data_IF_927661033098
#
_entry.id   IF_927661033098
#
_cell.length_a   1.000
_cell.length_b   1.000
_cell.length_c   1.000
_cell.angle_alpha   90.00
_cell.angle_beta   90.00
_cell.angle_gamma   90.00
#
_symmetry.space_group_name_H-M   'P 1'
#
loop_
_entity.id
_entity.type
_entity.pdbx_description
1 polymer ?
#
# COMPACT_ATOMS: atom_id res chain seq x y z
N UNK A 1 24.52 55.05 10.21
CA UNK A 1 24.00 53.54 10.60
C UNK A 1 25.50 53.12 11.11
N UNK A 2 26.62 53.07 11.27
CA UNK A 2 27.28 52.08 11.68
C UNK A 2 27.60 52.86 13.57
N UNK A 3 27.83 54.30 13.72
CA UNK A 3 27.63 55.46 14.94
C UNK A 3 25.70 55.24 15.87
N UNK A 4 24.91 54.39 14.73
CA UNK A 4 23.89 54.28 15.90
C UNK A 4 24.06 53.14 16.41
N UNK A 5 24.51 51.53 15.96
CA UNK A 5 25.33 50.76 16.05
C UNK A 5 26.15 50.43 17.67
N UNK A 6 26.57 51.60 17.58
CA UNK A 6 28.04 51.89 18.26
C UNK A 6 27.27 52.48 19.46
N UNK A 7 26.52 53.65 19.79
CA UNK A 7 25.77 54.35 20.72
C UNK A 7 25.25 52.97 21.55
N UNK A 8 24.02 52.21 20.83
CA UNK A 8 23.50 51.37 21.58
C UNK A 8 23.97 50.08 21.80
N UNK A 9 24.82 49.37 21.24
CA UNK A 9 25.32 48.03 21.35
C UNK A 9 24.86 47.51 22.42
N UNK A 10 25.59 48.15 23.93
CA UNK A 10 25.05 47.58 25.44
C UNK A 10 23.43 47.83 25.44
N UNK A 11 23.10 48.06 24.55
CA UNK A 11 21.64 48.19 24.66
C UNK A 11 20.64 46.75 24.09
N UNK A 12 22.00 46.34 22.77
CA UNK A 12 21.65 45.12 21.97
C UNK A 12 22.13 43.78 22.44
N UNK A 13 23.41 44.17 22.88
CA UNK A 13 23.25 43.02 23.73
C UNK A 13 22.63 42.86 24.63
N UNK A 14 21.87 43.16 25.70
CA UNK A 14 20.97 42.95 27.00
C UNK A 14 19.58 42.31 26.36
N UNK A 15 19.06 42.87 24.85
CA UNK A 15 17.95 42.50 24.76
C UNK A 15 18.30 40.97 23.42
N UNK A 16 19.54 40.88 23.40
CA UNK A 16 19.88 39.62 22.34
C UNK A 16 20.33 38.50 23.69
N UNK A 17 20.81 38.81 24.55
CA UNK A 17 20.79 37.86 26.13
C UNK A 17 19.82 37.43 26.49
N UNK A 18 19.00 38.32 26.57
CA UNK A 18 17.32 37.80 27.47
C UNK A 18 16.63 36.68 26.75
N UNK A 19 17.08 37.34 24.89
CA UNK A 19 16.17 36.47 24.01
C UNK A 19 16.70 35.41 24.30
N UNK A 20 18.39 34.76 24.19
CA UNK A 20 19.00 34.00 24.15
C UNK A 20 18.84 33.10 25.56
N UNK A 21 18.63 33.57 26.39
CA UNK A 21 18.12 33.24 28.05
C UNK A 21 16.81 32.52 28.10
N UNK A 22 15.85 33.46 27.31
CA UNK A 22 14.62 33.15 27.25
C UNK A 22 14.17 31.44 26.56
N UNK A 23 14.98 31.69 25.74
CA UNK A 23 15.12 30.47 24.52
C UNK A 23 15.70 29.39 24.99
N UNK A 24 17.05 29.28 25.60
CA UNK A 24 17.39 28.12 26.62
C UNK A 24 16.38 27.72 27.73
N UNK A 25 15.48 28.90 28.27
CA UNK A 25 14.90 29.03 29.46
C UNK A 25 13.67 27.71 29.09
N UNK A 26 13.20 28.05 27.63
CA UNK A 26 11.81 27.60 27.34
C UNK A 26 12.21 26.49 26.54
N UNK A 27 13.63 26.76 25.34
CA UNK A 27 13.42 25.13 24.53
C UNK A 27 14.73 24.24 25.66
N UNK A 28 15.35 24.48 26.28
CA UNK A 28 16.41 23.77 27.00
C UNK A 28 15.50 22.44 28.47
N UNK A 29 14.56 22.98 28.76
CA UNK A 29 13.56 21.78 29.19
C UNK A 29 12.67 21.25 28.84
N UNK A 30 12.58 21.39 27.03
CA UNK A 30 12.20 20.19 26.25
C UNK A 30 12.98 18.80 26.19
N UNK A 31 14.19 18.74 27.03
CA UNK A 31 15.09 17.64 27.24
C UNK A 31 14.59 16.75 28.61
N UNK A 32 13.78 17.44 29.43
CA UNK A 32 14.15 16.97 31.18
C UNK A 32 12.95 16.39 31.25
N UNK A 33 11.44 16.33 30.11
CA UNK A 33 10.38 15.84 30.19
C UNK A 33 10.11 14.17 30.25
N UNK A 34 11.29 13.60 30.28
CA UNK A 34 11.29 12.06 29.50
C UNK A 34 11.58 11.47 31.00
N UNK A 35 11.63 11.78 32.07
CA UNK A 35 10.95 11.57 33.34
C UNK A 35 10.02 11.99 33.79
N UNK A 36 8.80 11.86 32.94
CA UNK A 36 7.33 11.30 34.35
C UNK A 36 7.88 9.97 34.65
N UNK A 37 7.38 10.35 36.02
CA UNK A 37 7.30 8.61 36.83
C UNK A 37 6.33 8.29 35.88
N UNK A 38 7.17 7.16 35.53
CA UNK A 38 6.21 5.83 34.96
C UNK A 38 5.09 5.53 36.09
N UNK A 39 3.66 5.67 36.25
CA UNK A 39 2.12 5.72 35.90
C UNK A 39 2.36 4.03 35.48
N UNK A 40 2.33 2.99 36.94
CA UNK A 40 1.66 2.12 36.58
C UNK A 40 0.88 1.75 35.71
N UNK A 41 1.53 0.84 34.88
CA UNK A 41 0.23 0.78 33.88
C UNK A 41 -0.62 -0.25 34.27
N UNK A 42 -2.28 0.16 34.20
CA UNK A 42 -3.13 -0.37 35.26
C UNK A 42 -3.60 -1.96 34.49
N UNK A 43 -4.23 -2.34 35.03
CA UNK A 43 -4.97 -3.35 34.83
C UNK A 43 -6.33 -3.36 34.83
N UNK A 44 -7.00 -3.91 33.65
CA UNK A 44 -8.02 -3.49 33.19
C UNK A 44 -9.20 -4.67 33.07
N UNK A 45 -8.58 -5.95 33.20
CA UNK A 45 -8.95 -7.49 33.11
C UNK A 45 -8.05 -8.53 33.03
N UNK A 46 -9.05 -9.78 33.03
CA UNK A 46 -7.72 -10.76 32.12
C UNK A 46 -8.28 -11.40 30.90
N UNK A 47 -7.54 -12.01 30.60
CA UNK A 47 -7.87 -12.04 29.01
C UNK A 47 -8.57 -14.31 29.27
N UNK A 48 -8.87 -15.29 28.33
CA UNK A 48 -9.25 -15.80 28.58
C UNK A 48 -8.35 -17.04 29.02
N UNK A 49 -6.97 -17.03 28.70
CA UNK A 49 -6.21 -17.68 29.36
C UNK A 49 -5.62 -17.58 30.29
N UNK A 50 -6.37 -16.80 31.16
CA UNK A 50 -5.46 -15.77 32.38
C UNK A 50 -5.06 -15.14 32.54
N UNK A 51 -3.93 -14.79 31.45
CA UNK A 51 -3.23 -13.48 31.23
C UNK A 51 -4.07 -12.32 31.50
N UNK A 52 -3.09 -11.30 32.23
CA UNK A 52 -3.74 -9.84 32.33
C UNK A 52 -3.48 -9.17 31.54
N UNK A 53 -5.01 -8.41 31.36
CA UNK A 53 -5.09 -7.47 30.24
C UNK A 53 -4.72 -5.95 30.78
N UNK A 54 -3.42 -5.40 30.59
CA UNK A 54 -3.26 -4.05 30.53
C UNK A 54 -4.10 -2.90 29.98
N UNK A 55 -4.16 -1.80 30.45
CA UNK A 55 -4.50 -0.49 29.60
C UNK A 55 -3.64 -0.24 28.88
N UNK A 56 -2.05 -0.06 28.77
CA UNK A 56 -1.77 0.54 27.09
C UNK A 56 -1.17 -0.45 26.88
N UNK A 57 -1.44 -2.16 27.21
CA UNK A 57 -1.89 -3.47 25.83
C UNK A 57 -2.73 -2.84 24.64
N UNK A 58 -3.97 -2.41 25.50
CA UNK A 58 -5.02 -3.01 24.56
C UNK A 58 -5.32 -1.07 23.90
N UNK A 59 -4.81 0.12 24.46
CA UNK A 59 -4.75 1.25 24.01
C UNK A 59 -3.68 1.20 22.67
N UNK A 60 -2.53 0.90 22.92
CA UNK A 60 -1.89 0.36 22.04
C UNK A 60 -2.34 -0.80 20.52
N UNK A 61 -3.06 -1.56 20.67
CA UNK A 61 -3.65 -2.40 19.77
C UNK A 61 -4.87 -2.28 19.11
N UNK A 62 -5.75 -0.86 20.13
CA UNK A 62 -6.62 -0.54 18.99
C UNK A 62 -6.04 0.67 18.16
N UNK A 63 -4.62 1.61 18.66
CA UNK A 63 -4.36 2.40 17.37
C UNK A 63 -3.93 1.57 16.25
N UNK A 64 -3.25 0.34 16.39
CA UNK A 64 -3.07 -0.28 15.19
C UNK A 64 -3.98 -0.61 14.27
N UNK A 65 -5.54 -0.63 14.90
CA UNK A 65 -6.77 -1.02 14.49
C UNK A 65 -7.17 0.16 14.02
N UNK A 66 -7.57 0.95 14.37
CA UNK A 66 -7.61 2.31 13.90
C UNK A 66 -7.23 2.64 12.39
N UNK A 67 -8.18 3.02 11.50
CA UNK A 67 -8.38 4.00 10.35
C UNK A 67 -7.30 2.95 9.57
N UNK A 68 -8.02 1.64 9.02
CA UNK A 68 -7.75 1.01 7.73
C UNK A 68 -7.32 1.65 6.66
N UNK A 69 -6.63 1.01 5.40
CA UNK A 69 -6.38 1.52 4.05
C UNK A 69 -7.46 1.45 3.28
N UNK A 70 -8.47 0.91 3.76
CA UNK A 70 -9.78 0.90 2.76
C UNK A 70 -10.38 1.69 3.04
N UNK A 71 -10.63 2.19 4.41
CA UNK A 71 -11.39 3.38 5.03
C UNK A 71 -11.49 4.68 4.04
N UNK A 72 -10.18 5.04 3.63
CA UNK A 72 -10.46 6.41 2.33
C UNK A 72 -10.23 7.58 3.53
N UNK A 73 -9.69 7.78 5.21
CA UNK A 73 -9.67 8.29 5.68
C UNK A 73 -8.21 9.45 5.38
N UNK A 74 -7.90 10.36 5.76
CA UNK A 74 -6.82 11.32 5.89
C UNK A 74 -5.50 11.31 6.60
N UNK A 75 -6.36 10.16 7.53
CA UNK A 75 -5.52 9.76 8.39
C UNK A 75 -5.35 8.12 8.08
N UNK A 76 -5.11 7.44 7.16
CA UNK A 76 -5.00 6.33 6.62
C UNK A 76 -3.67 5.22 7.49
N UNK A 77 -3.77 4.25 8.37
CA UNK A 77 -2.93 3.86 9.25
C UNK A 77 -2.55 2.77 7.91
N UNK A 78 -1.37 2.91 7.05
CA UNK A 78 -0.73 1.90 6.61
C UNK A 78 -0.35 0.86 6.50
N UNK A 79 -0.27 0.55 8.38
CA UNK A 79 -0.12 -0.91 9.04
C UNK A 79 -1.16 -1.83 9.01
N UNK A 80 -2.44 -1.22 8.90
CA UNK A 80 -4.12 -1.72 9.02
C UNK A 80 -4.18 -1.95 7.44
N UNK A 81 -4.55 -3.58 7.35
CA UNK A 81 -5.02 -3.94 5.68
C UNK A 81 -6.68 -3.80 6.41
N UNK A 82 -7.02 -2.96 7.06
CA UNK A 82 -8.42 -2.67 7.25
C UNK A 82 -9.12 -3.90 8.52
N UNK A 83 -8.74 -4.74 8.88
CA UNK A 83 -8.87 -5.84 9.81
C UNK A 83 -10.36 -5.92 10.75
N UNK A 84 -10.77 -4.83 11.22
CA UNK A 84 -11.93 -4.58 11.50
C UNK A 84 -13.07 -4.52 10.50
N UNK A 85 -12.86 -3.00 9.74
CA UNK A 85 -13.75 -3.33 8.61
C UNK A 85 -14.19 -4.52 7.92
N UNK A 86 -13.03 -5.59 7.53
CA UNK A 86 -13.21 -6.72 6.64
C UNK A 86 -13.43 -8.22 7.02
N UNK A 87 -13.01 -8.33 8.32
CA UNK A 87 -12.80 -9.59 9.32
C UNK A 87 -13.72 -9.48 10.38
N UNK A 88 -14.03 -8.31 10.18
CA UNK A 88 -15.77 -8.06 11.59
C UNK A 88 -17.04 -7.19 11.14
N UNK A 89 -16.44 -6.35 10.39
CA UNK A 89 -18.05 -5.27 10.05
C UNK A 89 -18.62 -6.40 8.40
N UNK A 90 -17.48 -6.53 7.74
CA UNK A 90 -18.16 -6.72 6.34
C UNK A 90 -18.61 -8.67 6.64
N UNK A 91 -18.01 -9.38 7.46
CA UNK A 91 -18.04 -10.98 8.05
C UNK A 91 -19.47 -10.59 8.28
N UNK A 92 -20.08 -9.83 9.21
CA UNK A 92 -21.16 -10.09 9.67
C UNK A 92 -21.04 -10.42 11.23
N UNK A 93 -19.56 -10.76 11.52
CA UNK A 93 -19.23 -11.20 12.99
C UNK A 93 -19.22 -9.85 14.40
N UNK A 94 -19.13 -8.56 13.44
CA UNK A 94 -19.17 -7.55 14.35
C UNK A 94 -20.51 -7.35 14.65
N UNK A 95 -21.42 -7.75 13.97
CA UNK A 95 -23.34 -7.82 14.26
C UNK A 95 -23.63 -8.87 15.35
N UNK A 96 -23.31 -10.01 15.21
CA UNK A 96 -23.27 -11.02 16.06
C UNK A 96 -22.14 -10.59 17.59
N UNK A 97 -21.24 -10.14 17.61
CA UNK A 97 -20.55 -9.43 18.69
C UNK A 97 -21.36 -8.24 19.39
N UNK A 98 -22.03 -7.38 18.64
CA UNK A 98 -22.70 -6.03 19.15
C UNK A 98 -23.92 -6.53 19.66
N UNK A 99 -24.60 -7.58 19.16
CA UNK A 99 -25.77 -8.37 19.52
C UNK A 99 -25.88 -9.27 20.58
N UNK A 100 -24.56 -9.53 21.25
CA UNK A 100 -24.81 -10.30 22.53
C UNK A 100 -24.07 -9.81 23.26
N UNK A 101 -23.57 -8.21 23.17
CA UNK A 101 -22.60 -6.64 23.91
C UNK A 101 -23.52 -6.11 24.04
N UNK A 102 -25.20 -6.56 23.87
CA UNK A 102 -26.13 -4.66 23.77
C UNK A 102 -26.51 -4.30 24.74
N UNK A 103 -26.35 -4.38 25.59
CA UNK A 103 -26.85 -4.01 27.35
C UNK A 103 -25.51 -2.94 27.25
N UNK A 104 -24.41 -3.41 26.99
CA UNK A 104 -23.09 -2.53 27.61
C UNK A 104 -23.22 -1.23 26.35
N UNK A 105 -23.67 -1.60 25.23
CA UNK A 105 -23.61 -0.26 23.97
C UNK A 105 -24.71 0.38 23.72
N UNK A 106 -25.90 0.03 24.59
CA UNK A 106 -27.38 0.81 24.70
C UNK A 106 -26.91 1.84 24.58
N UNK A 107 -26.24 2.32 25.55
CA UNK A 107 -26.39 3.95 25.81
C UNK A 107 -25.78 4.56 24.45
N UNK A 108 -24.76 4.17 23.96
CA UNK A 108 -24.07 5.05 23.24
C UNK A 108 -24.19 5.43 21.68
N UNK A 109 -25.32 3.56 21.23
CA UNK A 109 -25.99 3.58 20.21
C UNK A 109 -27.28 4.18 20.18
N UNK A 110 -28.14 4.32 21.75
CA UNK A 110 -29.32 5.24 21.85
C UNK A 110 -29.02 7.11 21.27
N UNK A 111 -27.60 7.23 21.76
CA UNK A 111 -27.04 8.87 21.43
C UNK A 111 -27.00 9.01 20.12
N UNK A 112 -26.35 7.92 19.48
CA UNK A 112 -25.95 7.65 18.24
C UNK A 112 -27.49 7.81 16.99
N UNK A 113 -28.25 6.73 17.47
CA UNK A 113 -29.53 6.58 16.93
C UNK A 113 -30.17 8.58 16.69
N UNK A 114 -30.36 9.25 17.77
CA UNK A 114 -30.68 10.29 17.56
C UNK A 114 -30.12 11.56 16.23
N UNK A 115 -28.65 10.85 15.88
CA UNK A 115 -28.10 11.78 14.72
C UNK A 115 -28.65 11.64 13.64
N UNK A 116 -28.89 9.88 13.21
CA UNK A 116 -29.59 9.19 12.35
C UNK A 116 -30.65 9.28 12.48
N UNK A 117 -31.51 9.75 13.16
CA UNK A 117 -32.82 9.70 12.90
C UNK A 117 -33.02 11.52 12.34
N UNK A 118 -32.35 12.02 12.52
CA UNK A 118 -32.12 13.63 12.31
C UNK A 118 -31.57 13.63 10.99
N UNK A 119 -30.83 12.74 10.51
CA UNK A 119 -30.01 12.96 8.90
C UNK A 119 -30.63 13.54 8.01
N UNK A 120 -29.86 14.29 7.36
CA UNK A 120 -30.28 14.45 6.04
C UNK A 120 -29.33 14.31 5.23
N UNK A 121 -29.41 13.79 4.34
CA UNK A 121 -28.57 13.39 3.15
C UNK A 121 -28.25 15.13 2.25
N UNK A 122 -27.24 14.85 1.35
CA UNK A 122 -26.64 16.05 0.92
C UNK A 122 -27.31 16.45 0.16
N UNK A 123 -27.86 17.81 -0.61
CA UNK A 123 -28.85 18.84 -1.23
C UNK A 123 -27.66 20.31 -1.73
N UNK A 124 -26.95 20.00 -2.88
CA UNK A 124 -26.51 21.47 -3.23
C UNK A 124 -27.52 22.62 -3.31
N UNK A 125 -26.89 23.82 -2.74
CA UNK A 125 -27.44 24.70 -2.18
C UNK A 125 -27.99 25.30 -3.41
N UNK A 126 -27.59 25.62 -4.45
CA UNK A 126 -28.19 26.09 -6.38
C UNK A 126 -28.98 25.28 -7.42
N UNK A 127 -28.89 23.87 -6.56
CA UNK A 127 -29.45 23.20 -7.94
C UNK A 127 -30.05 21.79 -6.83
N UNK A 128 -31.09 21.91 -5.85
CA UNK A 128 -31.36 20.76 -5.73
C UNK A 128 -31.48 19.20 -6.57
N UNK A 129 -31.16 19.57 -7.74
CA UNK A 129 -31.12 18.05 -8.37
C UNK A 129 -30.15 17.33 -7.79
N UNK A 130 -28.91 18.05 -7.96
CA UNK A 130 -27.80 17.27 -7.61
C UNK A 130 -27.55 17.27 -5.94
N UNK A 131 -27.69 16.41 -5.51
CA UNK A 131 -28.17 15.31 -4.19
C UNK A 131 -27.14 14.20 -3.99
N UNK A 132 -27.04 13.95 -3.11
CA UNK A 132 -27.04 12.77 -2.31
C UNK A 132 -28.03 11.29 -2.27
N UNK A 133 -29.10 11.79 -2.48
CA UNK A 133 -30.39 10.57 -2.65
C UNK A 133 -30.35 10.01 -4.26
N UNK A 134 -29.95 11.27 -5.14
CA UNK A 134 -30.13 11.38 -6.38
C UNK A 134 -28.84 10.01 -6.61
N UNK A 135 -27.85 10.16 -6.60
CA UNK A 135 -26.54 9.55 -6.94
C UNK A 135 -27.10 7.84 -6.53
N UNK A 136 -27.18 7.97 -5.30
CA UNK A 136 -27.74 6.65 -4.31
C UNK A 136 -28.78 5.83 -5.32
N UNK A 137 -29.74 6.32 -5.49
CA UNK A 137 -30.84 5.70 -6.26
C UNK A 137 -30.06 5.52 -8.05
N UNK A 138 -29.17 5.43 -8.42
CA UNK A 138 -28.62 5.27 -9.50
C UNK A 138 -27.18 3.64 -9.33
N UNK A 139 -26.44 4.21 -8.44
CA UNK A 139 -25.34 3.56 -8.02
C UNK A 139 -25.74 2.29 -6.84
N UNK A 140 -26.17 2.60 -5.88
CA UNK A 140 -26.41 1.88 -4.55
C UNK A 140 -27.75 1.91 -4.01
N UNK A 141 -29.02 1.74 -4.75
CA UNK A 141 -30.28 2.39 -4.30
C UNK A 141 -31.05 1.57 -2.72
N UNK A 142 -30.21 0.72 -2.30
CA UNK A 142 -30.08 0.25 -1.02
C UNK A 142 -30.05 1.02 0.09
N UNK A 143 -29.39 2.10 -0.17
CA UNK A 143 -29.27 3.14 1.08
C UNK A 143 -30.36 3.86 1.35
N UNK A 144 -31.23 4.71 0.10
CA UNK A 144 -32.41 5.12 0.09
C UNK A 144 -33.13 3.86 1.27
N UNK A 145 -33.65 3.05 0.50
CA UNK A 145 -34.43 2.06 1.08
C UNK A 145 -34.13 1.76 2.91
N UNK A 146 -32.91 1.69 2.88
CA UNK A 146 -32.52 1.69 4.28
C UNK A 146 -32.75 2.51 4.81
N UNK A 147 -32.58 3.63 4.39
CA UNK A 147 -32.79 5.04 4.73
C UNK A 147 -34.25 5.72 5.33
N UNK A 148 -34.59 5.41 4.37
CA UNK A 148 -36.93 5.28 4.80
C UNK A 148 -36.92 4.64 5.96
N UNK A 149 -36.82 2.91 5.82
CA UNK A 149 -36.11 2.46 7.00
C UNK A 149 -36.19 3.12 8.50
N UNK A 150 -35.27 3.47 8.62
CA UNK A 150 -34.58 3.97 9.66
C UNK A 150 -35.54 5.37 10.10
N UNK A 151 -36.10 6.22 9.17
CA UNK A 151 -37.13 6.99 9.25
C UNK A 151 -38.38 6.89 9.78
N UNK A 152 -38.76 5.56 9.34
CA UNK A 152 -39.81 4.79 9.85
C UNK A 152 -40.00 4.16 11.16
N UNK A 153 -38.55 3.80 11.76
CA UNK A 153 -38.82 3.67 13.27
C UNK A 153 -38.44 3.95 13.51
N UNK A 154 -38.51 3.44 15.26
CA UNK A 154 -39.53 4.15 16.61
C UNK A 154 -37.87 5.06 16.62
N UNK A 155 -38.49 5.98 17.70
CA UNK A 155 -37.12 6.97 17.67
C UNK A 155 -36.25 6.27 18.70
N UNK A 156 -36.52 5.93 19.81
CA UNK A 156 -35.62 4.87 20.90
C UNK A 156 -35.11 3.62 19.76
N UNK A 157 -33.76 3.44 20.33
CA UNK A 157 -33.18 2.36 19.69
C UNK A 157 -33.38 1.47 20.42
N UNK A 158 -33.38 0.34 19.99
CA UNK A 158 -33.75 -0.87 20.39
C UNK A 158 -32.59 -2.17 19.86
N UNK A 159 -32.51 -3.28 20.50
CA UNK A 159 -31.81 -4.03 19.94
C UNK A 159 -32.05 -4.32 18.28
N UNK A 160 -33.82 -4.52 17.98
CA UNK A 160 -34.07 -4.85 16.80
C UNK A 160 -33.43 -3.63 15.62
N UNK A 161 -33.18 -2.71 15.85
CA UNK A 161 -32.71 -1.72 14.86
C UNK A 161 -31.29 -1.72 14.83
N UNK A 162 -30.28 -2.86 15.45
CA UNK A 162 -29.00 -2.97 14.85
C UNK A 162 -28.31 -3.58 13.74
N UNK A 163 -29.21 -4.26 13.61
CA UNK A 163 -28.99 -4.92 11.83
C UNK A 163 -29.35 -4.03 10.83
N UNK A 164 -30.26 -2.83 11.08
CA UNK A 164 -30.28 -1.84 10.32
C UNK A 164 -28.55 -0.88 10.11
N UNK A 165 -28.41 -0.30 11.40
CA UNK A 165 -27.15 0.25 11.38
C UNK A 165 -26.02 -0.34 10.38
N UNK A 166 -25.79 -1.74 10.72
CA UNK A 166 -24.18 -2.86 10.21
C UNK A 166 -25.05 -2.55 8.62
N UNK A 167 -26.19 -2.81 8.13
CA UNK A 167 -26.66 -2.66 6.50
C UNK A 167 -26.15 -1.15 6.00
N UNK A 168 -26.38 0.16 6.77
CA UNK A 168 -26.55 0.89 6.29
C UNK A 168 -24.82 0.86 6.26
N UNK A 169 -23.92 0.80 7.51
CA UNK A 169 -22.57 0.55 7.55
C UNK A 169 -21.95 0.25 6.02
N UNK A 170 -22.30 -1.65 6.18
CA UNK A 170 -21.56 -2.08 4.35
C UNK A 170 -22.18 -1.43 3.19
N UNK A 171 -23.62 -0.88 3.30
CA UNK A 171 -24.00 -0.21 2.04
C UNK A 171 -23.05 1.03 1.96
N UNK A 172 -22.36 1.83 2.79
CA UNK A 172 -21.74 2.90 2.38
C UNK A 172 -20.40 2.26 2.36
N UNK A 173 -19.93 1.10 3.07
CA UNK A 173 -18.68 0.45 2.47
C UNK A 173 -18.39 0.27 0.69
N UNK A 174 -19.39 -0.25 0.30
CA UNK A 174 -20.04 -0.40 -1.12
C UNK A 174 -19.75 0.49 -2.16
N UNK A 175 -20.09 2.42 -1.41
CA UNK A 175 -19.95 3.18 -2.22
C UNK A 175 -19.22 4.60 -1.17
N UNK A 176 -18.13 4.65 -1.27
CA UNK A 176 -17.37 5.23 -0.03
C UNK A 176 -18.06 6.80 -0.45
N UNK A 177 -17.98 7.96 1.08
CA UNK A 177 -18.01 9.11 0.84
C UNK A 177 -17.06 10.00 -0.23
N UNK A 178 -15.52 9.89 -0.97
CA UNK A 178 -15.10 9.80 -1.71
C UNK A 178 -15.29 10.20 -3.20
N UNK A 179 -15.90 8.80 -3.53
CA UNK A 179 -16.65 8.13 -5.18
C UNK A 179 -17.94 9.20 -4.81
N UNK A 180 -19.18 9.48 -4.05
CA UNK A 180 -19.90 10.23 -3.45
C UNK A 180 -19.68 11.35 -3.93
N UNK A 181 -18.62 12.07 -3.45
CA UNK A 181 -18.31 12.98 -4.02
C UNK A 181 -17.71 13.38 -4.69
N UNK A 182 -17.01 12.78 -5.59
CA UNK A 182 -16.76 12.62 -7.40
C UNK A 182 -17.55 12.82 -7.95
N UNK A 183 -18.49 12.17 -7.45
CA UNK A 183 -19.90 12.56 -8.24
C UNK A 183 -20.96 13.57 -8.41
N UNK A 184 -21.13 14.12 -6.99
CA UNK A 184 -21.71 15.24 -6.90
C UNK A 184 -20.80 16.90 -7.34
N UNK A 185 -19.74 16.56 -7.53
CA UNK A 185 -19.25 17.28 -8.39
C UNK A 185 -18.90 17.53 -10.04
N UNK A 186 -19.06 15.94 -10.35
CA UNK A 186 -19.18 15.71 -11.68
C UNK A 186 -20.32 15.93 -12.66
N UNK A 187 -21.06 16.06 -11.35
CA UNK A 187 -22.77 16.58 -11.80
C UNK A 187 -22.74 17.44 -11.99
N UNK A 188 -21.93 18.91 -10.86
CA UNK A 188 -21.97 20.10 -11.06
C UNK A 188 -21.20 20.85 -11.94
N UNK A 189 -20.39 19.53 -12.35
CA UNK A 189 -19.46 20.40 -13.29
C UNK A 189 -20.12 20.51 -14.87
N UNK A 190 -21.00 19.08 -15.19
CA UNK A 190 -21.53 19.06 -16.59
C UNK A 190 -23.31 19.97 -16.56
N UNK A 191 -23.17 20.64 -15.31
CA UNK A 191 -24.69 21.98 -15.30
C UNK A 191 -23.80 23.14 -16.25
N UNK A 192 -24.07 23.52 -17.04
CA UNK A 192 -24.16 25.00 -17.91
C UNK A 192 -24.61 25.88 -16.46
N UNK A 193 -25.11 25.79 -15.86
CA UNK A 193 -26.17 26.91 -15.12
C UNK A 193 -25.77 26.75 -13.87
N UNK A 194 -25.01 25.66 -13.47
CA UNK A 194 -25.03 25.28 -11.94
C UNK A 194 -24.09 26.03 -11.44
N UNK A 195 -24.55 27.05 -10.42
CA UNK A 195 -23.10 27.74 -9.41
C UNK A 195 -22.27 26.89 -8.92
N UNK A 196 -21.19 26.99 -8.85
CA UNK A 196 -20.28 26.08 -7.40
C UNK A 196 -20.67 26.25 -5.81
N UNK A 197 -20.90 24.95 -5.67
CA UNK A 197 -20.99 25.04 -4.17
C UNK A 197 -19.65 25.12 -3.39
N UNK A 198 -18.75 26.20 -3.40
CA UNK A 198 -17.28 25.95 -2.62
C UNK A 198 -17.51 25.71 -1.50
N UNK A 199 -18.69 25.18 -0.44
CA UNK A 199 -18.47 23.95 0.59
C UNK A 199 -18.65 22.66 0.49
N UNK A 200 -18.85 21.88 -1.49
CA UNK A 200 -18.58 20.76 -1.30
C UNK A 200 -17.55 20.10 -1.57
N UNK A 201 -16.38 21.05 -1.47
CA UNK A 201 -14.77 20.18 -1.26
C UNK A 201 -14.44 19.71 0.27
N UNK A 202 -15.38 20.17 0.98
CA UNK A 202 -15.39 20.28 2.70
C UNK A 202 -16.19 19.28 3.13
N UNK A 203 -17.29 19.61 2.25
CA UNK A 203 -18.65 18.69 2.74
C UNK A 203 -18.15 17.45 3.37
N UNK A 204 -18.88 16.98 4.50
CA UNK A 204 -18.92 15.49 4.90
C UNK A 204 -20.31 15.27 4.14
N UNK A 205 -20.09 14.25 3.35
CA UNK A 205 -20.81 13.36 2.43
C UNK A 205 -21.50 11.86 3.15
N UNK A 206 -20.31 11.48 3.81
CA UNK A 206 -20.93 10.55 4.46
C UNK A 206 -22.37 10.10 5.16
N UNK A 207 -22.74 9.16 5.47
CA UNK A 207 -24.07 8.89 5.94
C UNK A 207 -23.83 9.27 7.07
N UNK A 208 -25.00 10.19 7.79
CA UNK A 208 -24.65 10.44 9.04
C UNK A 208 -23.65 11.38 9.79
N UNK A 209 -22.59 12.11 8.71
CA UNK A 209 -21.69 11.93 9.33
C UNK A 209 -20.45 11.26 9.54
N UNK A 210 -20.56 9.69 9.53
CA UNK A 210 -19.83 9.46 10.04
C UNK A 210 -18.64 8.86 9.35
N UNK A 211 -17.15 8.84 10.04
CA UNK A 211 -16.32 8.65 9.29
C UNK A 211 -15.45 6.91 9.62
N UNK A 212 -15.47 7.04 11.17
CA UNK A 212 -14.78 5.82 11.50
C UNK A 212 -15.66 4.46 12.03
N UNK A 213 -15.53 3.41 12.81
CA UNK A 213 -16.33 2.71 13.17
C UNK A 213 -16.90 3.06 14.79
N UNK A 214 -16.08 3.72 15.33
CA UNK A 214 -15.95 4.51 16.75
C UNK A 214 -17.34 5.38 16.30
N UNK A 215 -17.43 6.33 14.93
CA UNK A 215 -18.77 7.30 15.20
C UNK A 215 -20.42 6.17 14.74
N UNK A 216 -20.01 5.28 14.16
CA UNK A 216 -21.17 4.32 14.05
C UNK A 216 -21.46 3.66 15.44
N UNK A 217 -20.86 3.01 16.02
CA UNK A 217 -20.86 1.74 16.86
C UNK A 217 -20.59 2.54 18.13
N UNK A 218 -19.46 3.21 19.04
CA UNK A 218 -19.23 4.10 19.63
C UNK A 218 -17.71 3.33 20.13
N UNK A 219 -17.09 4.24 20.98
CA UNK A 219 -15.51 3.87 21.49
C UNK A 219 -15.88 2.56 22.43
N UNK A 220 -16.71 2.24 23.29
CA UNK A 220 -17.03 1.10 23.61
C UNK A 220 -16.69 -0.49 22.81
N UNK A 221 -17.38 -0.49 22.03
CA UNK A 221 -17.37 -1.16 20.39
C UNK A 221 -16.23 -2.08 20.15
N UNK A 222 -15.86 -0.44 19.94
CA UNK A 222 -14.41 -0.43 19.37
C UNK A 222 -13.69 -1.55 20.81
N UNK A 223 -13.50 -0.91 21.83
CA UNK A 223 -12.95 -1.89 22.64
C UNK A 223 -12.69 -3.37 22.68
N UNK A 224 -14.22 -3.70 22.79
CA UNK A 224 -14.40 -4.53 23.06
C UNK A 224 -14.27 -5.78 21.79
N UNK A 225 -14.18 -4.78 20.60
CA UNK A 225 -13.51 -5.40 19.33
C UNK A 225 -12.24 -6.23 19.67
N UNK A 226 -11.46 -5.17 20.54
CA UNK A 226 -10.13 -5.80 20.36
C UNK A 226 -10.35 -6.48 21.52
N UNK A 227 -10.62 -6.28 22.11
CA UNK A 227 -10.54 -7.60 23.35
C UNK A 227 -11.00 -9.01 23.06
N UNK A 228 -12.04 -8.99 21.81
CA UNK A 228 -12.57 -10.02 21.12
C UNK A 228 -11.39 -10.88 20.24
N UNK A 229 -10.42 -9.80 20.03
CA UNK A 229 -9.18 -10.04 19.27
C UNK A 229 -8.43 -11.07 19.82
N UNK A 230 -8.30 -10.01 21.02
CA UNK A 230 -6.91 -10.85 21.48
C UNK A 230 -7.53 -12.10 22.47
N UNK A 231 -8.76 -12.27 22.74
CA UNK A 231 -9.10 -13.17 23.19
C UNK A 231 -9.06 -14.30 22.42
N UNK A 232 -9.86 -14.00 21.15
CA UNK A 232 -9.75 -15.20 19.79
C UNK A 232 -7.92 -15.89 19.72
N UNK A 233 -7.37 -14.80 19.80
CA UNK A 233 -5.81 -15.48 19.52
C UNK A 233 -5.22 -15.98 20.70
N UNK A 234 -5.79 -15.84 22.04
CA UNK A 234 -5.35 -17.06 23.30
C UNK A 234 -6.13 -18.04 23.11
N UNK A 235 -7.11 -18.49 22.29
CA UNK A 235 -7.86 -19.60 21.96
C UNK A 235 -7.38 -20.15 20.75
N UNK A 236 -6.95 -19.71 20.06
CA UNK A 236 -6.07 -20.05 18.21
C UNK A 236 -5.22 -20.56 19.48
N UNK A 237 -3.80 -19.86 20.20
CA UNK A 237 -3.26 -20.46 21.05
C UNK A 237 -3.23 -21.61 21.55
N UNK A 238 -4.07 -21.75 21.72
CA UNK A 238 -4.74 -22.94 23.09
C UNK A 238 -4.94 -24.36 22.18
N UNK A 239 -5.81 -23.88 20.89
CA UNK A 239 -6.29 -25.07 19.56
C UNK A 239 -4.69 -25.82 18.87
N UNK A 240 -3.55 -24.79 19.00
CA UNK A 240 -2.50 -25.17 18.45
C UNK A 240 -1.89 -24.25 17.18
N UNK A 241 -2.55 -23.51 17.16
CA UNK A 241 -2.14 -22.25 15.44
C UNK A 241 -0.83 -21.59 16.44
N UNK A 242 -0.06 -21.53 14.94
CA UNK A 242 1.88 -20.84 15.11
C UNK A 242 1.94 -19.75 14.84
N UNK A 243 2.02 -18.53 14.63
CA UNK A 243 2.34 -17.76 14.00
C UNK A 243 3.73 -17.23 14.08
N UNK A 244 4.41 -16.88 13.53
CA UNK A 244 6.28 -16.54 13.31
C UNK A 244 6.16 -15.58 13.63
N UNK A 245 7.07 -14.37 14.64
CA UNK A 245 7.27 -13.31 14.51
C UNK A 245 7.87 -12.61 13.34
N UNK A 246 8.49 -13.36 12.32
CA UNK A 246 8.90 -12.80 11.43
C UNK A 246 7.64 -12.97 10.41
N UNK A 247 6.96 -13.91 10.33
CA UNK A 247 5.31 -13.80 9.89
C UNK A 247 4.86 -12.19 9.99
N UNK A 248 4.29 -12.35 11.15
CA UNK A 248 3.56 -10.55 11.57
C UNK A 248 4.86 -9.45 10.94
N UNK A 249 5.89 -9.74 11.28
CA UNK A 249 6.85 -8.36 10.51
C UNK A 249 6.77 -8.52 8.75
N UNK A 250 6.19 -9.40 8.58
CA UNK A 250 6.53 -9.22 6.91
C UNK A 250 5.23 -9.19 6.30
N UNK A 251 4.17 -9.45 7.01
CA UNK A 251 2.44 -8.91 6.24
C UNK A 251 2.62 -7.71 7.02
N UNK A 252 2.93 -6.95 8.14
CA UNK A 252 2.69 -5.32 8.01
C UNK A 252 3.73 -4.85 7.00
N UNK A 253 4.81 -5.27 6.65
CA UNK A 253 5.26 -4.31 5.63
C UNK A 253 4.98 -4.47 4.14
N UNK A 254 4.20 -6.06 4.42
CA UNK A 254 3.40 -6.12 2.96
C UNK A 254 2.23 -4.74 2.68
N UNK A 255 1.38 -4.85 3.75
CA UNK A 255 0.48 -3.93 3.92
C UNK A 255 0.89 -2.64 3.80
N UNK A 256 2.00 -1.83 4.09
CA UNK A 256 2.86 -0.06 3.48
C UNK A 256 3.07 -0.85 2.73
N UNK A 257 3.50 -1.92 1.59
CA UNK A 257 3.46 -1.29 0.61
C UNK A 257 2.42 -1.62 -0.45
N UNK A 258 1.55 -2.48 -0.06
CA UNK A 258 0.05 -2.23 -0.98
C UNK A 258 -0.44 -1.01 -0.80
N UNK A 259 -0.47 -0.06 0.54
CA UNK A 259 -1.04 0.93 0.61
C UNK A 259 -0.13 2.13 -0.03
N UNK A 260 1.19 1.83 -0.53
CA UNK A 260 2.35 2.80 -0.87
C UNK A 260 1.85 2.54 -2.54
N UNK A 261 1.37 1.13 -2.61
CA UNK A 261 1.25 0.91 -4.45
C UNK A 261 -0.46 1.75 -4.76
N UNK A 262 -1.31 1.44 -3.75
CA UNK A 262 -2.40 2.33 -4.07
C UNK A 262 -2.28 3.76 -3.93
N UNK A 263 -2.06 4.25 -3.13
CA UNK A 263 -1.89 6.22 -3.40
C UNK A 263 -0.58 6.16 -4.11
N UNK A 264 0.18 6.00 -4.67
CA UNK A 264 1.13 5.77 -6.01
C UNK A 264 0.73 5.71 -7.79
N UNK A 265 -0.54 5.43 -7.05
CA UNK A 265 -1.52 5.09 -8.83
C UNK A 265 -0.73 4.09 -9.56
N UNK A 266 -0.02 2.70 -8.73
CA UNK A 266 0.17 1.51 -9.80
C UNK A 266 1.79 1.68 -9.76
N UNK A 267 2.93 3.05 -9.02
CA UNK A 267 3.77 2.31 -9.00
C UNK A 267 4.63 1.86 -8.21
N UNK A 268 5.43 0.59 -8.53
CA UNK A 268 5.70 0.21 -7.59
C UNK A 268 7.20 0.75 -6.59
N UNK A 269 6.72 0.78 -5.44
CA UNK A 269 7.56 1.43 -4.40
C UNK A 269 8.01 0.52 -3.61
N UNK A 270 10.00 1.49 -3.94
CA UNK A 270 11.03 0.47 -3.55
C UNK A 270 10.77 0.09 -1.94
N UNK A 271 11.79 -0.59 -1.85
CA UNK A 271 11.66 -1.41 -0.21
C UNK A 271 12.36 -0.87 0.77
N UNK A 272 12.97 0.52 0.22
CA UNK A 272 13.82 1.07 1.02
C UNK A 272 12.00 2.27 1.08
N UNK A 273 11.53 3.03 0.35
CA UNK A 273 10.62 3.70 0.77
C UNK A 273 9.71 2.47 1.39
N UNK A 274 9.62 1.99 1.26
CA UNK A 274 8.28 1.16 2.24
C UNK A 274 8.98 0.46 3.87
N UNK A 275 10.33 0.14 3.94
CA UNK A 275 10.78 0.27 5.31
C UNK A 275 10.80 1.58 5.58
N UNK A 276 10.70 2.74 5.38
CA UNK A 276 10.75 4.49 5.51
C UNK A 276 9.51 4.18 6.47
N UNK A 277 8.53 4.17 5.41
CA UNK A 277 7.00 4.39 5.61
C UNK A 277 6.52 3.74 6.93
N UNK A 278 7.27 2.21 7.27
CA UNK A 278 6.77 1.63 7.85
C UNK A 278 7.18 2.35 9.25
N UNK A 279 8.56 2.55 9.30
CA UNK A 279 8.99 3.15 10.61
C UNK A 279 8.12 4.57 11.28
N UNK A 280 7.93 5.10 10.36
CA UNK A 280 7.31 6.09 10.20
C UNK A 280 6.02 6.49 10.65
N UNK A 281 5.71 5.15 10.42
CA UNK A 281 3.76 4.92 10.73
C UNK A 281 4.14 4.36 12.02
N UNK A 282 4.99 3.40 12.08
CA UNK A 282 4.83 2.91 13.97
C UNK A 282 5.05 4.05 14.89
N UNK A 283 6.04 4.61 14.59
CA UNK A 283 6.37 6.17 14.84
C UNK A 283 5.00 7.13 14.89
N UNK A 284 4.67 7.23 14.67
CA UNK A 284 3.31 8.14 14.16
C UNK A 284 2.03 7.70 14.80
N UNK A 285 1.84 6.19 15.15
CA UNK A 285 0.96 5.24 16.19
C UNK A 285 1.61 5.57 17.45
N UNK A 286 2.83 5.83 17.76
CA UNK A 286 3.45 6.24 19.28
C UNK A 286 3.72 4.81 19.70
N UNK A 287 4.12 3.46 18.55
CA UNK A 287 4.05 2.38 18.91
C UNK A 287 5.91 2.25 18.60
N UNK A 288 5.98 0.72 19.21
CA UNK A 288 7.54 0.44 18.90
C UNK A 288 7.52 -0.36 17.56
N UNK A 289 8.60 -0.83 17.20
CA UNK A 289 7.75 -1.99 16.21
C UNK A 289 8.41 -3.20 16.71
N UNK A 290 8.86 -3.63 18.13
CA UNK A 290 8.67 -4.81 18.71
C UNK A 290 6.83 -4.61 19.13
N UNK A 291 6.41 -3.73 19.62
CA UNK A 291 4.46 -3.89 19.81
C UNK A 291 3.76 -3.99 18.38
N UNK A 292 4.22 -3.12 17.72
CA UNK A 292 3.63 -3.37 16.00
C UNK A 292 3.36 -5.20 15.81
N UNK A 293 4.52 -5.14 15.84
CA UNK A 293 4.45 -6.90 15.31
C UNK A 293 3.98 -7.70 16.35
N UNK A 294 4.11 -7.45 17.49
CA UNK A 294 3.17 -7.87 18.70
C UNK A 294 1.91 -7.98 18.36
N UNK A 295 1.22 -6.75 17.86
CA UNK A 295 0.06 -6.64 17.86
C UNK A 295 -0.75 -7.59 17.45
N UNK A 296 -0.01 -6.88 15.84
CA UNK A 296 -0.17 -7.67 14.62
C UNK A 296 -0.45 -9.41 14.55
N UNK A 297 1.09 -9.70 15.22
CA UNK A 297 1.04 -11.56 15.60
C UNK A 297 -0.22 -11.93 16.29
N UNK A 298 -1.22 -10.80 17.40
CA UNK A 298 -2.64 -11.61 17.32
C UNK A 298 -3.03 -11.42 16.54
N UNK A 299 -3.63 -10.38 15.78
CA UNK A 299 -4.39 -10.28 14.62
C UNK A 299 -3.96 -11.87 13.34
N UNK A 300 -2.86 -12.18 13.25
CA UNK A 300 -2.99 -13.40 12.35
C UNK A 300 -2.95 -14.39 13.01
N UNK A 301 -3.12 -14.56 14.77
CA UNK A 301 -3.65 -15.68 14.84
C UNK A 301 -5.40 -15.74 14.95
N UNK A 302 -5.95 -14.54 15.60
CA UNK A 302 -7.09 -14.62 15.41
C UNK A 302 -7.93 -14.85 13.44
N UNK A 303 -7.08 -14.25 13.03
CA UNK A 303 -7.66 -14.79 11.20
C UNK A 303 -7.24 -15.98 10.99
N UNK A 304 -6.36 -16.81 11.50
CA UNK A 304 -6.19 -18.61 11.46
C UNK A 304 -6.89 -19.02 11.56
N UNK A 305 -7.84 -18.66 13.30
CA UNK A 305 -8.56 -19.97 13.99
C UNK A 305 -9.91 -19.33 13.16
N UNK A 306 -10.79 -17.93 13.04
CA UNK A 306 -11.45 -17.69 11.91
C UNK A 306 -11.63 -17.71 10.58
N UNK A 307 -10.30 -18.21 9.77
CA UNK A 307 -10.49 -18.69 8.77
C UNK A 307 -10.32 -20.28 8.75
N UNK A 308 -9.91 -21.09 9.66
CA UNK A 308 -10.00 -22.51 9.25
C UNK A 308 -11.19 -22.90 9.76
N UNK A 309 -12.27 -21.67 10.77
CA UNK A 309 -13.77 -22.61 11.30
C UNK A 309 -14.34 -21.83 10.19
N UNK A 310 -14.34 -20.54 9.66
CA UNK A 310 -14.65 -19.79 8.11
C UNK A 310 -14.64 -21.65 7.35
N UNK A 311 -13.64 -21.92 7.03
CA UNK A 311 -13.74 -22.74 5.90
C UNK A 311 -14.57 -23.88 6.11
N UNK A 312 -14.62 -24.54 7.76
CA UNK A 312 -15.25 -25.72 8.08
C UNK A 312 -16.69 -25.31 8.33
N UNK A 313 -17.34 -24.14 8.02
CA UNK A 313 -18.69 -23.82 8.15
C UNK A 313 -19.17 -23.16 6.76
N UNK A 314 -18.40 -22.68 5.70
CA UNK A 314 -18.46 -22.54 4.75
C UNK A 314 -18.52 -23.72 3.70
N UNK A 315 -18.27 -25.05 3.82
CA UNK A 315 -19.17 -25.97 3.70
C UNK A 315 -20.16 -26.36 3.97
N UNK A 316 -21.25 -25.60 4.15
CA UNK A 316 -22.70 -25.86 3.78
C UNK A 316 -23.04 -25.66 2.23
N UNK A 317 -23.47 -26.65 1.86
CA UNK A 317 -23.77 -27.33 0.34
C UNK A 317 -24.70 -26.30 0.23
N UNK A 318 -25.32 -25.23 0.62
CA UNK A 318 -26.29 -24.32 0.72
C UNK A 318 -25.61 -23.13 -0.15
N UNK A 319 -24.66 -22.65 0.82
CA UNK A 319 -24.66 -21.55 0.17
C UNK A 319 -23.06 -21.87 -1.20
N UNK A 320 -22.45 -22.98 -0.89
CA UNK A 320 -22.02 -23.61 -2.14
C UNK A 320 -22.67 -23.67 -3.32
N UNK A 321 -24.19 -23.94 -3.24
CA UNK A 321 -25.19 -23.88 -4.48
C UNK A 321 -25.50 -22.44 -4.97
N UNK A 322 -25.48 -21.88 -3.77
CA UNK A 322 -25.87 -20.27 -3.87
C UNK A 322 -24.59 -19.58 -5.05
N UNK A 323 -23.32 -19.65 -4.31
CA UNK A 323 -22.27 -19.45 -5.28
C UNK A 323 -22.05 -20.34 -6.59
N UNK A 324 -22.25 -21.32 -6.50
CA UNK A 324 -22.05 -21.78 -8.09
C UNK A 324 -23.49 -21.58 -8.39
N UNK A 325 -24.71 -21.73 -8.00
CA UNK A 325 -26.03 -20.92 -9.41
C UNK A 325 -25.45 -19.75 -9.98
N UNK A 326 -24.73 -18.82 -9.03
CA UNK A 326 -24.13 -17.70 -9.40
C UNK A 326 -22.49 -17.31 -10.16
N UNK A 327 -21.88 -18.74 -10.41
CA UNK A 327 -20.23 -18.17 -11.13
C UNK A 327 -20.72 -19.65 -12.16
N UNK A 328 -21.44 -20.53 -12.40
CA UNK A 328 -22.09 -20.94 -13.87
C UNK A 328 -22.45 -20.66 -14.78
N UNK A 329 -22.84 -19.22 -14.77
CA UNK A 329 -22.96 -18.84 -16.45
C UNK A 329 -21.63 -18.51 -17.01
N UNK A 330 -20.17 -19.32 -16.79
CA UNK A 330 -19.25 -18.95 -17.26
C UNK A 330 -19.60 -18.78 -19.26
N UNK A 331 -19.44 -17.17 -19.73
CA UNK A 331 -20.04 -16.94 -20.54
C UNK A 331 -18.50 -17.17 -21.60
N UNK A 332 -18.86 -18.04 -22.62
CA UNK A 332 -17.39 -17.40 -23.60
C UNK A 332 -17.30 -16.20 -24.41
N UNK A 333 -16.79 -15.15 -23.65
CA UNK A 333 -16.64 -14.13 -23.81
C UNK A 333 -15.15 -13.95 -25.10
N UNK A 334 -15.57 -14.57 -26.30
CA UNK A 334 -15.06 -14.06 -27.18
C UNK A 334 -14.55 -12.56 -27.30
N UNK A 335 -13.19 -12.02 -26.30
CA UNK A 335 -12.49 -11.33 -26.45
C UNK A 335 -11.42 -10.80 -28.04
N UNK A 336 -12.59 -9.91 -28.67
CA UNK A 336 -11.51 -9.35 -29.93
C UNK A 336 -10.68 -8.42 -29.30
N UNK A 337 -8.93 -8.75 -29.37
CA UNK A 337 -8.20 -8.21 -29.02
C UNK A 337 -7.64 -7.87 -30.53
N UNK A 338 -7.00 -6.64 -30.94
CA UNK A 338 -6.01 -6.07 -32.01
C UNK A 338 -5.04 -6.85 -31.39
N UNK A 339 -4.12 -7.57 -32.63
CA UNK A 339 -2.81 -8.02 -32.33
C UNK A 339 -1.61 -6.67 -31.58
N UNK A 340 -0.56 -7.19 -30.77
CA UNK A 340 0.18 -6.33 -29.93
C UNK A 340 0.44 -5.59 -31.10
N UNK A 341 0.90 -5.60 -32.13
CA UNK A 341 1.59 -4.57 -33.28
C UNK A 341 0.59 -3.86 -33.55
N UNK A 342 -0.65 -3.69 -33.08
CA UNK A 342 -1.98 -2.95 -33.27
C UNK A 342 -2.46 -2.31 -32.29
N UNK A 343 -1.97 -1.77 -30.93
CA UNK A 343 -2.38 -2.19 -29.94
C UNK A 343 -1.75 0.09 -30.18
N UNK A 344 -2.14 0.69 -30.50
CA UNK A 344 -1.47 2.02 -29.96
C UNK A 344 -1.38 2.70 -28.58
N UNK A 345 -0.40 2.53 -28.12
CA UNK A 345 -0.02 3.22 -26.84
C UNK A 345 -0.78 4.67 -26.07
N UNK A 346 -0.27 5.41 -27.31
CA UNK A 346 -0.72 7.09 -27.00
C UNK A 346 -1.51 7.38 -28.84
N UNK A 347 -1.95 8.57 -28.59
CA UNK A 347 -2.45 8.89 -30.05
C UNK A 347 -1.50 9.55 -31.19
N UNK A 348 -0.51 9.77 -30.55
CA UNK A 348 0.28 10.21 -31.56
C UNK A 348 1.11 8.79 -32.74
N UNK A 349 0.82 7.94 -31.53
CA UNK A 349 1.32 6.16 -32.74
C UNK A 349 0.10 6.00 -33.61
N UNK A 350 -1.14 6.30 -32.94
CA UNK A 350 -2.27 6.26 -34.30
C UNK A 350 -2.43 7.40 -35.10
N UNK A 351 -2.22 8.26 -34.66
CA UNK A 351 -2.01 9.57 -36.02
C UNK A 351 -0.59 8.98 -36.80
N UNK A 352 0.25 8.66 -36.43
CA UNK A 352 1.57 7.53 -37.53
C UNK A 352 1.02 6.51 -38.59
N UNK A 353 0.45 5.87 -37.92
CA UNK A 353 -0.42 4.52 -38.62
C UNK A 353 -1.97 4.88 -39.30
N UNK A 354 -2.11 6.25 -39.11
CA UNK A 354 -2.81 6.42 -40.25
C UNK A 354 -2.33 7.40 -41.30
N UNK A 355 -1.60 8.18 -41.06
CA UNK A 355 -0.35 8.88 -42.18
C UNK A 355 0.16 7.45 -42.90
N UNK A 356 0.77 6.46 -42.36
CA UNK A 356 1.28 5.29 -43.18
C UNK A 356 0.34 4.78 -43.70
N UNK A 357 -1.26 4.73 -43.30
CA UNK A 357 -2.14 3.98 -44.19
C UNK A 357 -2.77 5.01 -45.40
N UNK A 358 -2.80 5.98 -45.06
CA UNK A 358 -2.73 6.60 -46.18
C UNK A 358 -2.06 7.37 -47.35
N UNK A 359 -0.81 6.94 -46.73
CA UNK A 359 0.34 7.03 -47.77
C UNK A 359 0.98 5.49 -48.91
N UNK A 360 0.78 4.19 -47.92
CA UNK A 360 1.27 2.87 -48.57
C UNK A 360 0.39 2.21 -49.11
N UNK A 361 -1.26 2.45 -48.88
CA UNK A 361 -1.98 2.34 -49.36
C UNK A 361 -3.21 2.74 -50.43
N UNK A 362 -4.00 2.37 -51.15
CA UNK A 362 -5.51 2.92 -51.89
C UNK A 362 -6.90 2.47 -51.37
N UNK A 363 -7.51 3.64 -50.97
CA UNK A 363 -9.00 2.63 -50.50
C UNK A 363 -9.62 3.50 -49.45
N UNK A 364 -10.37 2.88 -48.83
CA UNK A 364 -11.34 3.24 -47.84
C UNK A 364 -9.99 2.97 -46.33
N UNK A 365 -10.10 3.99 -45.42
CA UNK A 365 -8.68 4.33 -44.72
C UNK A 365 -9.72 3.90 -42.82
N UNK A 366 -11.35 3.87 -43.70
CA UNK A 366 -11.71 3.13 -41.69
C UNK A 366 -11.25 1.99 -41.70
N UNK A 367 -11.58 0.76 -43.02
CA UNK A 367 -11.85 -0.45 -43.17
C UNK A 367 -10.35 -1.34 -42.69
N UNK A 368 -9.16 -0.43 -42.87
CA UNK A 368 -7.86 -0.80 -43.17
C UNK A 368 -7.44 -1.44 -44.50
N UNK A 369 -7.05 -0.69 -45.28
CA UNK A 369 -7.00 -0.93 -46.85
C UNK A 369 -6.03 -2.04 -47.23
N UNK A 370 -6.44 -2.74 -48.04
CA UNK A 370 -5.53 -4.20 -48.22
C UNK A 370 -4.70 -4.11 -49.45
N UNK A 371 -5.23 -3.24 -50.56
CA UNK A 371 -4.43 -2.82 -51.20
C UNK A 371 -3.22 -1.68 -51.58
N UNK A 372 -2.12 -1.99 -51.32
CA UNK A 372 -0.78 -1.59 -51.32
C UNK A 372 -0.92 -0.92 -52.48
N UNK A 373 0.05 0.84 -52.63
CA UNK A 373 0.54 1.44 -53.58
C UNK A 373 1.62 0.63 -53.88
N UNK A 374 2.09 1.44 -55.50
CA UNK A 374 3.18 0.54 -55.60
C UNK A 374 4.61 1.38 -55.39
N UNK A 375 5.40 0.31 -54.62
CA UNK A 375 6.44 0.51 -54.02
C UNK A 375 7.25 1.58 -54.33
N UNK A 376 7.68 1.88 -55.83
CA UNK A 376 8.54 2.58 -56.69
C UNK A 376 7.48 4.05 -56.55
N UNK A 377 6.51 4.04 -56.97
CA UNK A 377 5.40 5.37 -56.68
C UNK A 377 5.66 6.11 -55.05
N UNK A 378 5.43 4.99 -54.20
CA UNK A 378 6.02 5.11 -52.63
C UNK A 378 7.17 5.31 -52.87
N UNK A 379 8.50 4.91 -53.01
CA UNK A 379 9.68 5.10 -52.88
C UNK A 379 10.05 6.86 -53.38
N UNK A 380 9.37 7.12 -54.57
CA UNK A 380 9.54 8.81 -55.01
C UNK A 380 8.95 9.89 -54.30
N UNK A 381 7.77 9.23 -53.49
CA UNK A 381 7.26 10.31 -53.03
C UNK A 381 7.55 10.54 -51.26
N UNK A 382 7.73 9.23 -50.52
CA UNK A 382 7.72 9.05 -49.73
C UNK A 382 9.21 7.98 -49.37
N UNK A 383 10.00 8.60 -49.83
CA UNK A 383 11.07 7.77 -49.37
C UNK A 383 11.81 7.21 -48.25
N UNK A 384 11.57 7.94 -46.97
CA UNK A 384 11.58 7.34 -45.36
C UNK A 384 10.88 5.96 -45.29
N UNK A 385 9.92 5.61 -45.93
CA UNK A 385 8.96 4.21 -46.00
C UNK A 385 9.26 3.03 -46.59
N UNK A 386 10.46 2.96 -47.36
CA UNK A 386 11.29 2.10 -48.02
C UNK A 386 11.93 1.83 -47.55
N UNK A 387 11.99 0.46 -47.10
CA UNK A 387 13.83 -0.19 -46.39
C UNK A 387 14.21 -1.21 -47.34
N UNK A 388 15.72 -1.25 -47.91
CA UNK A 388 16.38 -2.18 -48.31
C UNK A 388 16.41 -2.88 -47.54
N UNK A 389 16.35 -4.59 -47.09
CA UNK A 389 16.94 -5.77 -46.71
C UNK A 389 18.19 -6.04 -46.75
N UNK A 390 19.49 -5.89 -45.82
CA UNK A 390 20.61 -6.38 -46.08
C UNK A 390 20.34 -8.07 -44.94
N UNK A 391 21.18 -8.94 -45.65
CA UNK A 391 22.04 -9.87 -44.60
C UNK A 391 22.82 -10.06 -44.31
N UNK A 392 23.07 -9.71 -43.08
CA UNK A 392 24.47 -9.70 -42.16
C UNK A 392 24.63 -10.97 -41.39
N UNK A 393 25.29 -12.07 -41.45
CA UNK A 393 25.94 -12.78 -40.78
C UNK A 393 26.97 -12.62 -39.85
N UNK A 394 26.13 -12.72 -38.50
CA UNK A 394 27.10 -12.10 -37.06
C UNK A 394 27.23 -13.47 -36.76
N UNK A 395 28.54 -13.52 -36.68
CA UNK A 395 29.11 -15.08 -35.15
C UNK A 395 29.12 -14.42 -34.04
N UNK A 396 28.60 -14.66 -32.89
CA UNK A 396 29.08 -14.34 -31.84
C UNK A 396 29.59 -15.50 -30.84
N UNK A 397 30.34 -15.15 -30.09
CA UNK A 397 31.10 -15.95 -29.59
C UNK A 397 31.14 -15.00 -28.12
N UNK A 398 30.74 -15.86 -26.84
CA UNK A 398 30.89 -15.43 -25.81
C UNK A 398 32.53 -15.90 -25.38
N UNK A 399 32.46 -14.94 -24.53
CA UNK A 399 33.92 -15.14 -23.46
C UNK A 399 34.59 -16.33 -22.83
N UNK A 400 33.81 -16.73 -22.00
CA UNK A 400 33.87 -18.35 -21.65
C UNK A 400 34.10 -19.05 -22.34
N UNK A 401 33.64 -19.30 -24.18
CA UNK A 401 34.05 -20.05 -24.76
C UNK A 401 35.32 -20.00 -25.62
N UNK A 402 35.87 -18.68 -25.34
CA UNK A 402 37.18 -17.82 -26.00
C UNK A 402 37.93 -18.70 -24.39
N UNK A 403 38.03 -18.30 -23.74
CA UNK A 403 38.95 -18.88 -22.53
C UNK A 403 38.73 -20.29 -22.50
N UNK A 404 37.72 -20.90 -22.33
CA UNK A 404 38.02 -22.67 -22.80
C UNK A 404 39.31 -22.91 -23.96
N UNK A 405 39.57 -22.23 -24.59
CA UNK A 405 40.39 -22.33 -25.35
C UNK A 405 41.82 -22.39 -25.00
N UNK A 406 42.18 -21.68 -23.77
CA UNK A 406 43.21 -21.22 -23.37
C UNK A 406 43.97 -22.14 -22.90
N UNK A 407 45.16 -22.33 -22.93
CA UNK A 407 46.22 -23.25 -22.34
C UNK A 407 46.53 -23.28 -21.48
N UNK A 408 46.77 -23.85 -20.53
CA UNK A 408 47.28 -24.02 -18.75
C UNK A 408 48.83 -22.96 -19.37
N UNK A 409 49.89 -23.51 -20.57
CA UNK A 409 50.71 -22.86 -20.71
C UNK A 409 50.81 -21.28 -21.28
N UNK A 410 49.36 -20.98 -21.83
CA UNK A 410 49.44 -19.53 -21.97
C UNK A 410 49.19 -18.76 -20.85
N UNK A 411 47.96 -19.59 -19.87
CA UNK A 411 47.84 -18.80 -18.88
C UNK A 411 48.92 -18.35 -18.02
N UNK A 412 49.77 -19.89 -17.93
CA UNK A 412 51.32 -19.16 -17.07
C UNK A 412 52.27 -18.44 -17.61
N UNK A 413 51.72 -18.34 -18.79
CA UNK A 413 53.10 -17.21 -19.51
C UNK A 413 52.41 -15.93 -19.19
N UNK A 414 51.05 -15.63 -19.39
CA UNK A 414 50.53 -14.45 -19.12
C UNK A 414 50.67 -14.05 -17.61
N UNK A 415 50.63 -14.96 -16.65
CA UNK A 415 50.93 -14.28 -15.35
C UNK A 415 52.26 -14.64 -14.95
N UNK A 416 53.07 -14.90 -15.81
CA UNK A 416 54.93 -14.65 -15.61
C UNK A 416 55.49 -13.69 -15.80
N UNK A 417 54.30 -12.88 -16.67
CA UNK A 417 54.97 -11.44 -17.26
C UNK A 417 54.83 -10.34 -16.02
N UNK A 418 55.53 -9.22 -15.92
CA UNK A 418 55.64 -8.48 -15.11
C UNK A 418 54.40 -7.44 -14.81
N UNK A 419 53.92 -7.03 -16.00
CA UNK A 419 52.73 -5.85 -15.71
C UNK A 419 51.14 -6.95 -15.30
N UNK A 420 51.09 -7.98 -16.03
CA UNK A 420 49.77 -8.76 -15.43
C UNK A 420 50.34 -9.67 -14.39
N UNK A 421 51.52 -9.78 -13.32
CA UNK A 421 51.66 -10.23 -12.39
C UNK A 421 51.48 -9.09 -11.54
N UNK A 422 51.69 -7.78 -11.69
CA UNK A 422 51.30 -6.69 -10.86
C UNK A 422 49.88 -6.04 -10.89
N UNK A 423 49.14 -6.88 -11.38
CA UNK A 423 47.52 -6.86 -11.81
C UNK A 423 47.25 -8.04 -10.56
N UNK A 424 47.88 -9.16 -10.72
CA UNK A 424 47.43 -10.02 -9.33
C UNK A 424 47.86 -9.82 -8.32
N UNK A 425 48.91 -9.50 -7.92
CA UNK A 425 49.19 -8.88 -6.83
C UNK A 425 48.31 -7.97 -6.16
N UNK A 426 47.61 -6.92 -7.02
CA UNK A 426 46.15 -6.18 -6.58
C UNK A 426 45.28 -6.92 -6.63
N UNK A 427 44.73 -8.14 -7.23
CA UNK A 427 43.38 -8.66 -6.77
C UNK A 427 43.46 -9.80 -5.52
N UNK A 428 44.56 -10.38 -5.93
CA UNK A 428 44.95 -11.48 -4.90
C UNK A 428 45.75 -11.06 -3.79
N UNK A 429 45.46 -10.99 -2.38
CA UNK A 429 46.16 -10.68 -1.27
C UNK A 429 47.30 -11.13 -0.63
N UNK A 430 46.70 -12.52 -1.21
CA UNK A 430 48.63 -13.32 -0.95
C UNK A 430 49.61 -13.47 -1.53
N UNK A 431 49.19 -12.80 -2.75
CA UNK A 431 50.72 -12.31 -3.39
C UNK A 431 51.48 -10.96 -3.04
N UNK A 432 50.33 -10.42 -2.24
CA UNK A 432 50.91 -9.24 -1.80
C UNK A 432 52.25 -9.23 -1.36
N UNK A 433 53.28 -8.89 -1.97
CA UNK A 433 54.71 -8.39 -1.02
C UNK A 433 55.66 -9.64 -1.26
N UNK A 434 55.40 -10.78 -2.19
CA UNK A 434 56.30 -11.81 -2.90
C UNK A 434 57.08 -10.83 -3.58
N UNK A 435 58.09 -11.41 -3.68
CA UNK A 435 59.38 -10.73 -4.99
C UNK A 435 58.93 -10.83 -6.61
N UNK A 436 59.29 -9.84 -7.06
CA UNK A 436 58.97 -10.26 -8.35
C UNK A 436 59.76 -9.72 -9.21
N UNK A 437 61.03 -9.68 -9.58
CA UNK A 437 61.54 -9.18 -9.87
C UNK A 437 62.55 -10.28 -11.43
N UNK A 438 62.48 -11.85 -11.32
CA UNK A 438 62.61 -12.56 -12.60
C UNK A 438 61.31 -13.57 -12.62
N UNK A 439 60.99 -13.45 -13.47
CA UNK A 439 60.24 -14.90 -14.22
C UNK A 439 59.87 -16.05 -13.41
N UNK A 440 60.87 -16.06 -12.98
CA UNK A 440 60.85 -17.46 -12.06
C UNK A 440 60.83 -17.03 -10.24
N UNK A 441 61.16 -16.35 -10.36
CA UNK A 441 60.65 -15.87 -9.20
C UNK A 441 58.87 -15.26 -8.46
N UNK A 442 58.43 -15.44 -9.95
CA UNK A 442 57.14 -14.94 -10.23
C UNK A 442 56.22 -16.33 -9.75
N UNK A 443 56.59 -17.28 -10.81
CA UNK A 443 56.55 -18.67 -11.07
C UNK A 443 56.59 -19.74 -9.67
N UNK A 444 57.58 -19.46 -8.87
CA UNK A 444 57.85 -20.00 -7.49
C UNK A 444 56.79 -19.38 -6.56
N UNK A 445 56.43 -18.29 -6.81
CA UNK A 445 55.68 -17.87 -5.48
C UNK A 445 53.87 -17.51 -5.99
N UNK A 446 53.87 -18.21 -7.30
CA UNK A 446 52.51 -18.69 -7.30
C UNK A 446 52.38 -20.74 -6.91
N UNK A 447 53.33 -21.20 -7.46
CA UNK A 447 53.75 -22.43 -6.77
C UNK A 447 53.67 -23.10 -5.23
N UNK A 448 54.26 -21.45 -4.99
CA UNK A 448 53.70 -22.18 -2.78
C UNK A 448 52.42 -21.69 -2.30
N UNK A 449 50.99 -21.34 -3.65
CA UNK A 449 50.21 -21.31 -3.28
C UNK A 449 49.71 -22.84 -3.22
N UNK A 450 48.16 -22.59 -2.27
CA UNK A 450 46.92 -23.46 -1.69
C UNK A 450 46.21 -23.84 -3.47
N UNK A 451 46.44 -25.24 -3.55
CA UNK A 451 45.65 -25.52 -4.83
C UNK A 451 44.41 -24.48 -5.21
N UNK A 452 43.37 -24.37 -4.01
CA UNK A 452 42.30 -23.27 -4.19
C UNK A 452 42.32 -22.16 -4.85
N UNK A 453 43.52 -21.14 -4.23
CA UNK A 453 43.99 -20.20 -4.49
C UNK A 453 44.66 -19.95 -5.96
N UNK A 454 45.47 -20.74 -6.18
CA UNK A 454 45.86 -21.03 -7.56
C UNK A 454 44.83 -21.12 -8.78
N UNK A 455 43.85 -22.20 -8.59
CA UNK A 455 42.66 -21.94 -9.57
C UNK A 455 42.15 -21.40 -9.19
N UNK A 456 42.05 -19.95 -8.84
CA UNK A 456 41.26 -18.81 -8.74
C UNK A 456 41.76 -17.70 -9.64
N UNK A 457 42.89 -17.63 -9.45
CA UNK A 457 44.40 -17.19 -10.13
C UNK A 457 44.33 -17.42 -11.57
N UNK A 458 44.69 -18.56 -12.11
CA UNK A 458 44.36 -19.41 -13.56
C UNK A 458 42.96 -18.98 -14.05
N UNK A 459 41.97 -18.79 -13.56
CA UNK A 459 40.83 -18.75 -13.65
C UNK A 459 40.56 -17.00 -13.86
N UNK A 460 40.92 -16.08 -13.14
CA UNK A 460 40.85 -14.93 -13.45
C UNK A 460 41.99 -14.43 -14.85
N UNK A 461 42.86 -14.95 -14.74
CA UNK A 461 43.74 -15.22 -16.05
C UNK A 461 43.36 -15.29 -17.03
N UNK A 462 42.83 -16.35 -17.24
CA UNK A 462 41.77 -16.68 -18.22
C UNK A 462 40.75 -15.72 -19.14
N UNK A 463 40.21 -14.96 -17.83
CA UNK A 463 38.96 -14.67 -18.36
C UNK A 463 39.69 -12.70 -18.66
N UNK A 464 40.97 -12.42 -18.44
CA UNK A 464 41.48 -11.30 -18.53
C UNK A 464 41.69 -11.06 -19.99
#
# INVERSE_FOLDING_TARGET
MLQFFRKYQKFFFIIVTFFIVISFSFFGTSGTFSQRDEMPDREIGQLIDGSVLKEQKLHGFMRLLEHGIEEGSRSTNLLNDSVVHKDLMLSGLGEILAEHLFGELESELREKWQRVKNYSPYVHPYAPHINAKTVWSQMVPQINVLLEEVKAAPVEFTKQQLPLLFKLYTAQADFPPPLLLQMLYYQQMQGNEVRPDPGLPTANVGLFGFQSIEDWFGSKFVEEIGKFILNAACIAREEGYVVKKEEAQIDLLRNVYLALKMFQQEKVPSNEEAQNAFVNQVRYLGLTEANAVAYWHEVLLFRRLFHEVGESVFLDRLALQQFKNFATPSHEICSYHLPRDLQFTDFREMLKFQRYIEVAFEGDYLGLPTQKRDPETVRDEHPELVYKPFEVEVATVTKINVAAGVSLKQTWDWEGEEENFAQLQKEFPTLAGKESKSVVERMEALDELDQRTRFNIDNFARNA
#
